data_IF_399489286604
#
_entry.id   IF_399489286604
#
_cell.length_a   1.000
_cell.length_b   1.000
_cell.length_c   1.000
_cell.angle_alpha   90.00
_cell.angle_beta   90.00
_cell.angle_gamma   90.00
#
_symmetry.space_group_name_H-M   'P 1'
#
loop_
_entity.id
_entity.type
_entity.pdbx_description
1 polymer ?
#
# COMPACT_ATOMS: atom_id res chain seq x y z
N UNK A 1 16.45 -34.43 -11.08
CA UNK A 1 17.56 -34.66 -11.58
C UNK A 1 17.68 -35.98 -12.91
N UNK A 2 16.77 -36.76 -12.75
CA UNK A 2 16.93 -37.83 -13.75
C UNK A 2 16.31 -37.19 -14.63
N UNK A 3 15.42 -36.62 -15.12
CA UNK A 3 14.37 -36.82 -15.44
C UNK A 3 15.23 -36.01 -17.84
N UNK A 4 15.48 -34.97 -17.10
CA UNK A 4 16.55 -34.32 -18.39
C UNK A 4 17.68 -35.23 -19.32
N UNK A 5 18.60 -36.05 -18.68
CA UNK A 5 19.03 -37.24 -18.95
C UNK A 5 18.56 -38.26 -20.03
N UNK A 6 17.11 -38.86 -19.45
CA UNK A 6 16.15 -39.60 -19.96
C UNK A 6 15.53 -38.67 -21.54
N UNK A 7 15.53 -38.06 -21.68
CA UNK A 7 15.02 -36.56 -22.86
C UNK A 7 16.10 -36.92 -23.85
N UNK A 8 17.24 -36.32 -23.74
CA UNK A 8 18.26 -35.90 -24.26
C UNK A 8 19.11 -37.95 -24.95
N UNK A 9 18.85 -38.87 -24.15
CA UNK A 9 18.73 -39.91 -24.67
C UNK A 9 18.01 -40.05 -25.54
N UNK A 10 16.90 -39.69 -25.80
CA UNK A 10 15.65 -40.01 -26.17
C UNK A 10 15.88 -39.55 -27.95
N UNK A 11 16.07 -37.97 -27.44
CA UNK A 11 16.31 -37.33 -28.75
C UNK A 11 17.61 -37.85 -29.38
N UNK A 12 18.72 -38.13 -29.38
CA UNK A 12 20.42 -38.45 -29.67
C UNK A 12 19.21 -39.88 -30.33
N UNK A 13 18.99 -40.51 -29.64
CA UNK A 13 18.09 -41.99 -30.44
C UNK A 13 17.54 -41.62 -31.77
N UNK A 14 16.89 -41.05 -31.57
CA UNK A 14 15.72 -40.84 -32.82
C UNK A 14 16.88 -40.03 -33.93
N UNK A 15 17.40 -38.89 -33.46
CA UNK A 15 18.70 -38.65 -34.37
C UNK A 15 19.72 -38.78 -35.47
N UNK A 16 20.01 -40.03 -34.28
CA UNK A 16 20.87 -41.01 -35.00
C UNK A 16 20.28 -42.14 -36.06
N UNK A 17 18.71 -42.18 -36.02
CA UNK A 17 18.29 -43.10 -36.58
C UNK A 17 18.08 -42.62 -38.67
N UNK A 18 18.54 -43.15 -39.08
CA UNK A 18 18.98 -43.20 -40.50
C UNK A 18 17.09 -42.87 -41.51
N UNK A 19 16.22 -43.21 -40.66
CA UNK A 19 14.66 -43.14 -41.06
C UNK A 19 14.00 -42.12 -41.64
N UNK A 20 13.82 -41.73 -42.84
CA UNK A 20 12.77 -41.12 -43.40
C UNK A 20 11.81 -40.37 -41.97
N UNK A 21 11.39 -41.54 -42.05
CA UNK A 21 10.09 -41.77 -41.14
C UNK A 21 9.89 -42.32 -39.80
N UNK A 22 9.71 -41.53 -38.66
CA UNK A 22 9.51 -41.65 -37.01
C UNK A 22 8.18 -42.22 -37.29
N UNK A 23 8.43 -43.45 -36.36
CA UNK A 23 7.13 -44.04 -36.18
C UNK A 23 6.31 -43.28 -35.09
N UNK A 24 5.18 -43.11 -34.78
CA UNK A 24 4.21 -41.88 -33.83
C UNK A 24 4.34 -42.74 -32.34
N UNK A 25 4.58 -44.06 -32.00
CA UNK A 25 4.74 -44.61 -31.01
C UNK A 25 6.25 -43.83 -30.05
N UNK A 26 6.96 -43.25 -31.08
CA UNK A 26 8.40 -43.15 -30.07
C UNK A 26 8.28 -41.43 -29.63
N UNK A 27 7.42 -41.21 -30.97
CA UNK A 27 6.89 -39.19 -31.01
C UNK A 27 6.33 -39.33 -29.79
N UNK A 28 5.21 -40.25 -29.37
CA UNK A 28 4.69 -40.04 -27.99
C UNK A 28 4.97 -40.41 -26.72
N UNK A 29 6.30 -41.34 -26.90
CA UNK A 29 7.04 -41.72 -25.86
C UNK A 29 8.13 -40.04 -25.60
N UNK A 30 8.52 -39.66 -26.87
CA UNK A 30 8.91 -38.18 -26.16
C UNK A 30 8.09 -36.84 -25.54
N UNK A 31 7.26 -37.31 -25.67
CA UNK A 31 6.16 -35.85 -25.62
C UNK A 31 5.33 -36.10 -24.34
N UNK A 32 5.27 -37.85 -23.99
CA UNK A 32 5.25 -37.74 -22.29
C UNK A 32 6.48 -37.89 -21.65
N UNK A 33 7.64 -38.21 -22.10
CA UNK A 33 8.59 -37.67 -21.12
C UNK A 33 9.06 -36.27 -21.36
N UNK A 34 8.81 -35.32 -22.38
CA UNK A 34 8.53 -33.92 -22.08
C UNK A 34 7.97 -33.55 -21.04
N UNK A 35 6.44 -33.75 -21.32
CA UNK A 35 5.60 -33.97 -20.21
C UNK A 35 5.91 -34.16 -18.74
N UNK A 36 5.96 -35.31 -18.29
CA UNK A 36 6.73 -35.85 -17.40
C UNK A 36 8.02 -34.91 -16.77
N UNK A 37 8.79 -34.14 -17.84
CA UNK A 37 9.65 -33.39 -17.34
C UNK A 37 9.26 -31.88 -16.74
N UNK A 38 8.29 -31.91 -17.09
CA UNK A 38 7.48 -30.09 -16.88
C UNK A 38 6.73 -30.47 -16.06
N UNK A 39 6.07 -31.44 -15.98
CA UNK A 39 4.86 -32.15 -14.66
C UNK A 39 5.87 -32.15 -13.16
N UNK A 40 7.00 -32.62 -13.22
CA UNK A 40 7.83 -32.72 -11.66
C UNK A 40 8.58 -31.43 -11.75
N UNK A 41 8.13 -30.73 -10.47
CA UNK A 41 8.37 -29.62 -9.65
C UNK A 41 7.82 -27.94 -9.76
N UNK A 42 6.76 -28.31 -10.62
CA UNK A 42 6.08 -26.96 -11.09
C UNK A 42 4.44 -27.03 -10.06
N UNK A 43 3.83 -28.44 -10.01
CA UNK A 43 2.71 -28.26 -9.25
C UNK A 43 2.46 -28.33 -7.88
N UNK A 44 3.62 -28.44 -7.05
CA UNK A 44 3.40 -28.61 -5.46
C UNK A 44 4.04 -27.59 -4.93
N UNK A 45 4.82 -26.85 -5.54
CA UNK A 45 5.04 -25.73 -5.03
C UNK A 45 4.34 -24.21 -5.04
N UNK A 46 3.59 -24.51 -6.39
CA UNK A 46 2.59 -23.55 -6.41
C UNK A 46 1.11 -23.69 -5.74
N UNK A 47 0.66 -24.95 -5.83
CA UNK A 47 -1.26 -24.74 -4.90
C UNK A 47 -0.84 -24.07 -3.61
N UNK A 48 0.74 -24.56 -2.70
CA UNK A 48 0.88 -24.14 -1.60
C UNK A 48 1.20 -23.06 -1.49
N UNK A 49 2.10 -22.06 -2.23
CA UNK A 49 2.03 -20.49 -2.33
C UNK A 49 1.00 -20.06 -2.60
N UNK A 50 0.21 -20.41 -3.77
CA UNK A 50 -1.04 -19.79 -4.09
C UNK A 50 -2.04 -20.37 -2.90
N UNK A 51 -2.29 -20.56 -2.04
CA UNK A 51 -3.34 -20.82 -0.72
C UNK A 51 -2.03 -20.31 0.19
N UNK A 52 -1.27 -19.61 0.75
CA UNK A 52 -0.38 -18.08 1.23
C UNK A 52 -0.88 -17.23 0.88
N UNK A 53 -0.75 -16.74 -0.59
CA UNK A 53 -1.05 -15.77 -0.84
C UNK A 53 -2.29 -15.51 -1.15
N UNK A 54 -3.40 -16.45 -1.20
CA UNK A 54 -5.04 -15.84 -1.05
C UNK A 54 -4.99 -16.15 0.31
N UNK A 55 -4.56 -16.89 0.93
CA UNK A 55 -4.71 -16.13 2.98
C UNK A 55 -4.41 -14.67 3.25
N UNK A 56 -2.84 -14.20 3.04
CA UNK A 56 -2.40 -12.87 2.85
C UNK A 56 -3.42 -11.99 1.90
N UNK A 57 -4.25 -12.24 1.15
CA UNK A 57 -4.68 -11.31 0.63
C UNK A 57 -6.06 -11.43 1.05
N UNK A 58 -6.52 -12.36 1.69
CA UNK A 58 -8.10 -12.61 2.46
C UNK A 58 -7.50 -11.25 3.81
N UNK A 59 -6.84 -11.74 4.72
CA UNK A 59 -6.36 -11.46 6.11
C UNK A 59 -6.30 -9.75 5.12
N UNK A 60 -5.32 -9.26 4.62
CA UNK A 60 -5.36 -7.95 4.33
C UNK A 60 -7.16 -7.42 3.96
N UNK A 61 -7.66 -8.03 3.36
CA UNK A 61 -8.92 -7.47 2.76
C UNK A 61 -10.49 -7.39 4.24
N UNK A 62 -9.58 -8.52 5.14
CA UNK A 62 -10.76 -8.61 6.56
C UNK A 62 -10.50 -7.27 7.71
N UNK A 63 -8.35 -7.44 7.54
CA UNK A 63 -8.34 -5.95 8.34
C UNK A 63 -8.86 -4.66 7.44
N UNK A 64 -9.07 -4.74 6.17
CA UNK A 64 -10.02 -3.49 6.10
C UNK A 64 -11.29 -3.33 6.21
N UNK A 65 -11.93 -4.53 6.62
CA UNK A 65 -12.88 -4.29 6.68
C UNK A 65 -13.80 -3.98 8.06
N UNK A 66 -12.52 -4.56 9.25
CA UNK A 66 -12.64 -3.89 10.77
C UNK A 66 -12.10 -2.94 10.74
N UNK A 67 -11.50 -2.04 9.80
CA UNK A 67 -11.10 -0.48 10.01
C UNK A 67 -12.23 -0.11 9.37
N UNK A 68 -13.10 -0.07 8.61
CA UNK A 68 -14.34 0.83 7.68
C UNK A 68 -15.17 0.12 9.16
N UNK A 69 -15.67 -0.44 10.06
CA UNK A 69 -16.59 -0.72 10.92
C UNK A 69 -16.18 1.01 11.93
N UNK A 70 -15.13 1.53 12.07
CA UNK A 70 -14.55 2.72 12.40
C UNK A 70 -15.21 3.38 12.34
N UNK A 71 -15.97 3.94 11.36
CA UNK A 71 -16.78 5.25 11.03
C UNK A 71 -18.14 5.28 10.44
N UNK A 72 -18.98 4.96 10.82
CA UNK A 72 -20.29 4.52 10.91
C UNK A 72 -21.03 5.85 9.70
N UNK A 73 -20.40 7.12 9.89
CA UNK A 73 -21.35 8.01 9.70
C UNK A 73 -20.47 8.78 8.86
N UNK A 74 -19.57 8.57 8.40
CA UNK A 74 -19.56 9.19 6.67
C UNK A 74 -19.32 8.55 5.34
N UNK A 75 -19.85 8.28 4.63
CA UNK A 75 -19.94 8.50 2.95
C UNK A 75 -20.89 8.28 2.09
N UNK A 76 -21.89 8.93 1.67
CA UNK A 76 -22.59 8.76 0.81
C UNK A 76 -22.33 7.87 -0.49
N UNK A 77 -23.34 7.24 -0.64
CA UNK A 77 -23.79 5.84 -2.08
C UNK A 77 -23.17 5.79 -2.78
N UNK A 78 -21.99 6.37 -3.20
CA UNK A 78 -20.88 6.16 -4.31
C UNK A 78 -19.76 5.43 -3.67
N UNK A 79 -19.10 4.22 -4.41
CA UNK A 79 -18.07 3.49 -4.03
C UNK A 79 -17.05 3.23 -3.11
N UNK A 80 -17.37 2.05 -2.39
CA UNK A 80 -16.81 1.60 -0.97
C UNK A 80 -15.41 2.13 -1.23
N UNK A 81 -15.16 3.28 -0.30
CA UNK A 81 -13.71 3.94 0.25
C UNK A 81 -12.75 2.93 0.59
N UNK A 82 -11.31 2.62 -0.13
CA UNK A 82 -10.76 2.01 0.31
C UNK A 82 -9.92 2.43 1.60
N UNK A 83 -9.14 0.93 2.47
CA UNK A 83 -9.41 1.27 3.75
C UNK A 83 -7.87 2.51 3.87
N UNK A 84 -7.10 2.36 2.99
CA UNK A 84 -5.84 3.18 2.76
C UNK A 84 -6.91 4.49 2.62
N UNK A 85 -8.35 5.02 2.26
CA UNK A 85 -8.47 6.36 1.92
C UNK A 85 -8.83 6.41 3.01
N UNK A 86 -9.57 5.41 4.30
CA UNK A 86 -10.08 5.81 5.56
C UNK A 86 -9.17 6.04 6.78
N UNK A 87 -7.61 5.19 6.00
CA UNK A 87 -6.55 6.51 7.47
C UNK A 87 -6.33 7.48 6.85
N UNK A 88 -5.93 7.84 5.51
CA UNK A 88 -5.72 8.77 5.27
C UNK A 88 -7.28 10.29 6.02
N UNK A 89 -8.30 9.31 5.97
CA UNK A 89 -9.61 10.52 6.66
C UNK A 89 -9.01 10.59 7.99
N UNK A 90 -8.39 9.66 8.85
CA UNK A 90 -8.62 9.80 10.06
C UNK A 90 -7.47 10.77 10.08
N UNK A 91 -6.11 10.73 9.46
CA UNK A 91 -5.02 11.64 9.65
C UNK A 91 -5.62 12.73 9.58
N UNK A 92 -6.44 13.13 8.28
CA UNK A 92 -6.79 14.13 8.47
C UNK A 92 -7.81 14.92 8.94
N UNK A 93 -8.78 14.39 9.80
CA UNK A 93 -9.41 14.69 10.93
C UNK A 93 -8.94 14.95 11.80
N UNK A 94 -7.77 14.14 12.01
CA UNK A 94 -7.00 14.38 13.45
C UNK A 94 -5.96 15.56 13.50
N UNK A 95 -5.28 15.74 12.32
CA UNK A 95 -4.92 17.28 12.14
C UNK A 95 -5.88 18.50 12.35
N UNK A 96 -7.29 18.66 11.65
CA UNK A 96 -8.56 19.16 11.65
C UNK A 96 -8.13 19.51 13.52
N UNK A 97 -8.81 18.43 14.53
CA UNK A 97 -8.77 18.77 15.48
C UNK A 97 -7.84 18.79 16.20
N UNK A 98 -6.63 18.67 16.31
CA UNK A 98 -5.33 19.22 16.97
C UNK A 98 -4.98 21.07 16.69
N UNK A 99 -5.53 21.27 15.09
CA UNK A 99 -5.56 22.83 14.78
C UNK A 99 -6.94 23.58 15.78
N UNK A 100 -7.90 22.69 15.82
CA UNK A 100 -8.76 23.33 16.45
C UNK A 100 -8.40 23.80 17.99
N UNK A 101 -7.32 22.53 18.72
CA UNK A 101 -7.09 22.69 20.30
C UNK A 101 -6.42 23.97 20.36
N UNK A 102 -5.05 24.13 19.26
CA UNK A 102 -4.05 25.14 19.08
C UNK A 102 -5.09 26.31 18.84
N UNK A 103 -5.94 26.65 17.97
CA UNK A 103 -6.49 27.82 17.90
C UNK A 103 -7.17 28.11 19.40
N UNK A 104 -7.83 27.21 20.04
CA UNK A 104 -8.93 27.42 21.12
C UNK A 104 -7.37 27.83 22.67
N UNK A 105 -6.09 27.42 22.45
CA UNK A 105 -5.17 27.80 23.07
C UNK A 105 -4.67 29.18 22.75
N UNK A 106 -4.78 29.48 21.45
CA UNK A 106 -4.48 31.02 21.69
C UNK A 106 -5.22 31.79 21.58
N UNK A 107 -6.91 31.08 21.96
CA UNK A 107 -8.09 32.17 21.87
C UNK A 107 -7.82 32.39 23.50
N UNK A 108 -7.41 31.13 24.26
CA UNK A 108 -6.90 31.67 26.30
C UNK A 108 -6.41 32.28 26.34
N UNK A 109 -5.45 32.29 25.12
CA UNK A 109 -4.12 33.57 25.54
C UNK A 109 -4.30 35.01 25.21
N UNK A 110 -5.56 35.14 24.57
CA UNK A 110 -6.26 36.33 24.29
C UNK A 110 -7.45 36.86 25.55
N UNK A 111 -7.82 35.92 26.14
CA UNK A 111 -8.68 36.25 26.66
C UNK A 111 -8.01 36.59 28.42
N UNK A 112 -6.92 35.74 28.47
CA UNK A 112 -6.10 36.11 29.99
C UNK A 112 -5.34 37.75 29.35
N UNK A 113 -5.25 38.32 27.90
CA UNK A 113 -4.52 40.09 27.85
C UNK A 113 -5.84 40.31 28.21
N UNK A 114 -6.91 40.15 27.57
CA UNK A 114 -7.77 41.39 27.92
C UNK A 114 -8.61 41.08 29.72
N UNK A 115 -8.44 40.18 30.12
CA UNK A 115 -8.57 39.86 31.42
C UNK A 115 -7.74 41.06 32.47
N UNK A 116 -6.63 40.68 32.26
CA UNK A 116 -5.06 41.56 32.24
C UNK A 116 -5.99 42.90 32.36
N UNK A 117 -5.82 43.23 31.38
CA UNK A 117 -5.99 44.88 30.64
C UNK A 117 -7.03 45.44 31.27
N UNK A 118 -8.62 44.73 31.80
CA UNK A 118 -9.23 45.23 32.35
C UNK A 118 -9.68 44.99 34.12
N UNK A 119 -8.12 44.74 34.50
CA UNK A 119 -8.16 44.80 35.91
C UNK A 119 -7.04 45.79 36.10
N UNK A 120 -6.07 46.24 34.84
CA UNK A 120 -5.21 47.46 35.72
C UNK A 120 -5.75 48.52 34.95
N UNK A 121 -7.14 48.67 34.09
CA UNK A 121 -7.60 49.73 33.75
C UNK A 121 -9.00 49.95 34.69
N UNK A 122 -9.14 49.62 35.28
CA UNK A 122 -9.94 49.37 36.69
C UNK A 122 -10.05 50.19 37.30
N UNK A 123 -11.33 51.53 37.73
CA UNK A 123 -11.63 52.46 38.63
C UNK A 123 -12.48 52.70 40.22
N UNK A 124 -12.45 52.62 40.80
CA UNK A 124 -11.18 52.38 41.71
C UNK A 124 -10.15 50.82 41.76
N UNK A 125 -8.72 51.09 41.29
CA UNK A 125 -8.22 50.32 41.07
C UNK A 125 -8.22 48.71 41.83
N UNK A 126 -8.11 47.86 41.59
CA UNK A 126 -7.74 46.75 42.81
C UNK A 126 -6.40 46.50 43.61
N UNK A 127 -7.36 46.36 45.00
CA UNK A 127 -5.96 46.06 45.59
C UNK A 127 -4.52 44.93 45.52
N UNK A 128 -3.43 45.74 45.39
CA UNK A 128 -2.43 45.28 44.87
C UNK A 128 -1.97 43.72 44.97
N UNK A 129 -1.98 42.82 46.44
CA UNK A 129 -2.30 41.57 46.83
C UNK A 129 -2.90 41.02 45.61
N UNK A 130 -4.76 41.13 45.61
CA UNK A 130 -5.50 40.77 44.87
C UNK A 130 -4.95 40.94 43.60
N UNK A 131 -4.02 41.69 42.82
CA UNK A 131 -4.15 41.83 41.50
C UNK A 131 -3.05 40.96 40.94
N UNK A 132 -1.81 40.97 41.86
CA UNK A 132 -1.14 39.93 41.88
C UNK A 132 -1.50 38.53 42.14
N UNK A 133 -2.31 38.01 42.78
CA UNK A 133 -2.89 36.86 43.18
C UNK A 133 -3.37 36.27 41.51
N UNK A 134 -3.97 37.17 40.95
CA UNK A 134 -4.84 36.79 39.91
C UNK A 134 -3.97 37.34 38.92
N UNK A 135 -2.65 37.63 38.55
CA UNK A 135 -1.73 37.83 37.66
C UNK A 135 -1.16 36.46 37.56
N UNK A 136 -0.77 36.06 39.08
CA UNK A 136 -0.30 34.75 39.07
C UNK A 136 -0.69 33.73 38.84
N UNK A 137 -2.40 33.56 39.15
CA UNK A 137 -3.08 32.47 38.50
C UNK A 137 -3.73 32.55 36.97
N UNK A 138 -3.33 33.54 36.20
CA UNK A 138 -3.38 33.94 34.48
C UNK A 138 -1.94 33.37 34.23
N UNK A 139 -1.32 33.68 35.00
CA UNK A 139 0.21 33.23 34.65
C UNK A 139 0.54 31.41 34.37
N UNK A 140 0.31 30.95 35.26
CA UNK A 140 -0.30 29.25 35.68
C UNK A 140 -1.06 28.67 34.34
N UNK A 141 -2.17 29.76 34.03
CA UNK A 141 -2.54 29.09 33.24
C UNK A 141 -2.35 29.34 31.62
N UNK A 142 -1.62 30.35 31.27
CA UNK A 142 -0.68 30.47 30.14
C UNK A 142 0.50 29.33 30.25
N UNK A 143 0.95 29.59 31.15
CA UNK A 143 2.02 28.18 31.29
C UNK A 143 1.63 26.69 30.70
N UNK A 144 0.08 26.44 31.05
CA UNK A 144 -0.62 25.20 31.04
C UNK A 144 -0.87 25.09 29.15
N UNK A 145 -1.63 26.68 28.93
CA UNK A 145 -1.87 27.01 27.60
C UNK A 145 -0.77 25.96 26.42
N UNK A 146 0.37 26.71 27.05
CA UNK A 146 1.39 26.94 26.54
C UNK A 146 2.12 25.10 26.40
N UNK A 147 2.23 24.50 27.44
CA UNK A 147 2.37 22.96 27.66
C UNK A 147 1.60 22.40 26.69
N UNK A 148 0.17 22.65 26.64
CA UNK A 148 -0.71 22.28 25.53
C UNK A 148 -0.24 21.93 24.04
N UNK A 149 0.06 23.62 23.58
CA UNK A 149 0.37 23.90 22.01
C UNK A 149 1.94 22.90 21.57
N UNK A 150 2.34 22.94 22.63
CA UNK A 150 3.84 22.03 22.53
C UNK A 150 3.62 20.73 22.29
N UNK A 151 3.11 20.05 23.11
CA UNK A 151 2.26 18.68 23.26
C UNK A 151 1.71 18.33 21.88
N UNK A 152 0.68 19.33 21.20
CA UNK A 152 0.14 19.27 19.67
C UNK A 152 1.07 19.19 18.69
N UNK A 153 2.49 20.02 19.08
CA UNK A 153 3.22 19.93 17.63
C UNK A 153 3.61 18.86 17.30
N UNK A 154 3.96 17.82 18.21
CA UNK A 154 4.00 16.86 17.95
C UNK A 154 3.42 15.69 16.89
N UNK A 155 2.06 16.17 16.63
CA UNK A 155 1.43 15.32 16.22
C UNK A 155 1.65 15.86 14.48
N UNK A 156 2.65 16.42 13.95
CA UNK A 156 2.64 16.60 12.87
C UNK A 156 3.38 15.49 12.22
N UNK A 157 4.74 15.36 13.54
CA UNK A 157 5.29 14.28 13.01
C UNK A 157 4.65 12.99 13.15
N UNK A 158 3.45 13.08 13.73
CA UNK A 158 2.79 11.46 13.59
C UNK A 158 2.24 11.80 12.33
N UNK A 159 1.60 12.57 12.15
CA UNK A 159 0.49 12.86 10.86
C UNK A 159 1.25 12.03 9.33
N UNK A 160 2.81 12.70 9.23
CA UNK A 160 3.60 12.22 8.26
C UNK A 160 4.19 11.06 8.37
N UNK A 161 4.27 10.56 9.55
CA UNK A 161 4.29 8.88 9.43
C UNK A 161 3.28 8.11 9.37
N UNK A 162 2.10 8.50 9.68
CA UNK A 162 0.73 7.18 9.56
C UNK A 162 0.55 7.58 8.09
N UNK A 163 0.69 8.96 7.34
CA UNK A 163 0.64 9.17 5.71
C UNK A 163 1.68 7.81 5.01
N UNK A 164 3.31 7.81 5.41
CA UNK A 164 3.93 7.03 4.86
C UNK A 164 4.01 5.64 5.11
N UNK A 165 3.07 5.28 6.36
CA UNK A 165 2.54 4.14 6.50
C UNK A 165 1.23 3.46 5.82
N UNK A 166 0.41 4.41 5.31
CA UNK A 166 -0.86 4.50 4.59
C UNK A 166 -0.64 4.72 3.14
N UNK A 167 0.44 5.08 2.44
CA UNK A 167 1.20 4.82 1.54
C UNK A 167 2.10 3.51 0.87
N UNK A 168 2.62 3.02 1.80
CA UNK A 168 3.55 1.77 2.15
C UNK A 168 2.39 0.81 2.24
N UNK A 169 1.29 0.97 2.69
CA UNK A 169 0.19 0.11 2.66
C UNK A 169 -0.60 -0.17 1.40
N UNK A 170 -0.62 1.15 0.57
CA UNK A 170 -1.82 1.04 -0.53
C UNK A 170 -0.71 0.59 -1.74
N UNK A 171 0.93 0.06 -1.42
CA UNK A 171 1.73 -0.02 -2.30
C UNK A 171 1.90 -2.30 -2.36
N UNK A 172 1.91 -2.25 -1.09
CA UNK A 172 1.42 -4.06 -0.74
C UNK A 172 0.21 -4.44 -1.08
N UNK A 173 -0.63 -3.55 -1.70
CA UNK A 173 -2.04 -3.92 -1.60
C UNK A 173 -1.90 -3.89 -3.12
N UNK A 174 -1.53 -2.89 -3.69
CA UNK A 174 -0.97 -3.04 -5.22
C UNK A 174 -0.66 -4.16 -5.32
N UNK A 175 0.43 -4.76 -4.81
CA UNK A 175 1.70 -5.95 -5.22
C UNK A 175 0.90 -7.14 -4.96
N UNK A 176 -0.19 -7.46 -3.61
CA UNK A 176 -0.84 -8.58 -3.20
C UNK A 176 -1.76 -9.01 -5.09
N UNK A 177 -2.81 -7.67 -5.01
CA UNK A 177 -3.50 -7.95 -6.07
C UNK A 177 -3.04 -7.85 -7.56
N UNK A 178 -2.19 -7.63 -7.96
CA UNK A 178 -1.12 -7.97 -9.03
C UNK A 178 -0.59 -9.33 -9.23
N UNK A 179 0.01 -10.06 -8.20
CA UNK A 179 0.14 -10.97 -8.17
C UNK A 179 -1.11 -12.25 -8.20
N UNK A 180 -2.23 -12.24 -7.01
CA UNK A 180 -3.50 -13.01 -7.39
C UNK A 180 -3.80 -12.72 -8.66
N UNK A 181 -4.02 -11.31 -9.33
CA UNK A 181 -4.35 -11.29 -11.14
C UNK A 181 -3.15 -12.20 -11.56
N UNK A 182 -2.28 -11.84 -11.88
CA UNK A 182 -0.89 -12.78 -12.53
C UNK A 182 -1.42 -14.66 -12.52
N UNK A 183 -1.29 -14.80 -11.16
CA UNK A 183 -1.96 -16.22 -11.01
C UNK A 183 -2.80 -16.92 -11.18
N UNK A 184 -3.54 -15.77 -11.83
CA UNK A 184 -5.15 -16.59 -12.18
C UNK A 184 -6.08 -17.01 -10.95
N UNK A 185 -5.61 -16.94 -9.72
CA UNK A 185 -6.04 -17.26 -8.90
C UNK A 185 -7.96 -16.72 -8.54
N UNK A 186 -8.52 -17.68 -8.76
CA UNK A 186 -10.30 -17.54 -8.68
C UNK A 186 -10.35 -17.21 -7.53
N UNK A 187 -9.96 -16.15 -6.60
CA UNK A 187 -10.89 -15.93 -5.79
C UNK A 187 -11.95 -15.17 -5.88
N UNK A 188 -13.40 -15.48 -5.66
CA UNK A 188 -14.21 -14.99 -5.10
C UNK A 188 -14.37 -13.90 -4.60
N UNK A 189 -13.54 -12.79 -4.38
CA UNK A 189 -13.34 -11.77 -3.95
C UNK A 189 -12.40 -10.55 -5.22
N UNK A 190 -12.15 -11.30 -6.07
CA UNK A 190 -11.31 -11.02 -7.53
C UNK A 190 -12.68 -10.08 -8.04
N UNK A 191 -13.75 -10.79 -7.81
CA UNK A 191 -15.07 -10.45 -8.61
C UNK A 191 -15.61 -9.06 -8.23
N UNK A 192 -15.02 -8.62 -6.96
CA UNK A 192 -15.24 -7.11 -6.04
C UNK A 192 -14.35 -6.18 -6.94
N UNK A 193 -13.20 -6.18 -7.93
CA UNK A 193 -12.76 -5.70 -8.43
C UNK A 193 -13.22 -4.87 -9.39
N UNK A 194 -12.94 -3.73 -9.45
CA UNK A 194 -13.79 -3.09 -10.50
C UNK A 194 -13.10 -3.37 -11.84
N UNK A 195 -13.28 -3.04 -13.16
CA UNK A 195 -13.07 -3.83 -14.58
C UNK A 195 -12.16 -2.61 -14.72
N UNK A 196 -12.26 -0.89 -14.28
CA UNK A 196 -11.23 -0.41 -14.82
C UNK A 196 -9.95 -0.61 -13.80
N UNK A 197 -10.02 -0.71 -12.46
CA UNK A 197 -8.90 -1.20 -11.67
C UNK A 197 -8.23 -2.44 -11.85
N UNK A 198 -8.81 -3.49 -12.46
CA UNK A 198 -8.88 -5.21 -12.97
C UNK A 198 -7.92 -4.63 -14.14
N UNK A 199 -8.01 -3.66 -15.21
CA UNK A 199 -7.41 -3.26 -16.43
C UNK A 199 -5.96 -2.16 -16.17
N UNK A 200 -6.03 -1.48 -15.19
CA UNK A 200 -4.93 -1.03 -14.58
C UNK A 200 -3.84 -2.04 -14.16
N UNK A 201 -4.43 -2.76 -13.68
CA UNK A 201 -3.23 -3.29 -12.66
C UNK A 201 -2.93 -4.73 -13.57
N UNK A 202 -3.72 -5.20 -14.48
CA UNK A 202 -3.49 -5.58 -15.84
C UNK A 202 -2.24 -5.19 -16.71
N UNK A 203 -2.41 -4.13 -17.41
CA UNK A 203 -1.78 -3.03 -17.58
C UNK A 203 -0.23 -3.00 -17.32
N UNK A 204 -0.15 -2.79 -16.16
CA UNK A 204 0.60 -2.83 -15.14
C UNK A 204 1.66 -3.79 -14.94
N UNK A 205 0.98 -5.19 -14.84
CA UNK A 205 1.74 -6.25 -15.18
C UNK A 205 2.08 -6.49 -16.29
N UNK A 206 1.92 -6.62 -17.45
CA UNK A 206 2.08 -6.50 -18.70
C UNK A 206 3.53 -5.71 -18.93
N UNK A 207 3.91 -4.60 -18.04
CA UNK A 207 5.05 -3.61 -18.62
C UNK A 207 5.93 -4.77 -17.92
N UNK A 208 5.50 -5.30 -16.41
CA UNK A 208 7.02 -6.55 -16.02
C UNK A 208 7.19 -7.51 -17.02
N UNK A 209 7.77 -7.45 -18.15
CA UNK A 209 8.12 -8.45 -19.26
C UNK A 209 9.10 -9.42 -17.89
N UNK A 210 8.55 -10.64 -17.89
CA UNK A 210 9.30 -11.43 -17.14
C UNK A 210 10.60 -11.87 -17.72
N UNK A 211 11.83 -13.01 -17.06
CA UNK A 211 13.24 -12.53 -17.65
C UNK A 211 13.34 -13.13 -19.10
N UNK A 212 13.49 -11.87 -19.86
CA UNK A 212 13.77 -11.84 -21.00
C UNK A 212 14.17 -13.49 -21.98
N UNK A 213 14.15 -14.08 -22.82
CA UNK A 213 14.44 -15.04 -23.50
C UNK A 213 15.34 -14.94 -23.98
N UNK A 214 16.59 -15.63 -23.98
CA UNK A 214 17.99 -15.14 -24.33
C UNK A 214 18.04 -15.28 -25.88
N UNK A 215 17.89 -13.80 -26.14
CA UNK A 215 17.96 -13.39 -27.96
C UNK A 215 16.63 -12.61 -28.03
N UNK A 216 16.03 -11.95 -27.05
CA UNK A 216 15.14 -10.79 -27.03
C UNK A 216 15.88 -9.32 -26.03
N UNK A 217 16.85 -9.27 -25.81
CA UNK A 217 17.53 -8.59 -25.49
C UNK A 217 17.35 -7.09 -26.15
N UNK A 218 16.90 -6.15 -26.34
CA UNK A 218 17.60 -4.48 -26.95
C UNK A 218 18.14 -4.42 -26.93
N UNK A 219 19.23 -4.32 -27.97
CA UNK A 219 20.32 -3.85 -28.62
C UNK A 219 21.06 -2.44 -28.34
N UNK A 220 22.10 -2.12 -27.87
CA UNK A 220 22.25 -0.71 -27.67
C UNK A 220 21.88 -0.09 -28.38
N UNK A 221 21.67 -0.07 -29.43
CA UNK A 221 21.42 0.37 -30.91
C UNK A 221 20.16 1.17 -31.17
N UNK A 222 19.28 0.15 -30.69
CA UNK A 222 18.03 0.39 -30.37
C UNK A 222 17.77 1.02 -29.51
N UNK A 223 18.20 1.13 -28.26
CA UNK A 223 18.05 2.20 -27.55
C UNK A 223 18.27 3.52 -27.41
N UNK A 224 19.78 3.35 -28.67
CA UNK A 224 20.08 4.98 -28.96
C UNK A 224 19.17 5.73 -30.06
N UNK A 225 18.34 4.70 -30.71
CA UNK A 225 17.36 4.83 -31.81
C UNK A 225 16.09 6.06 -31.10
N UNK A 226 15.72 4.60 -30.03
CA UNK A 226 14.49 5.61 -28.95
C UNK A 226 14.68 6.59 -28.84
N UNK A 227 16.11 7.36 -27.55
CA UNK A 227 16.85 7.66 -27.25
C UNK A 227 17.00 8.88 -28.17
N UNK A 228 16.97 8.85 -29.31
CA UNK A 228 17.22 10.22 -30.15
C UNK A 228 15.45 10.50 -30.64
N UNK A 229 14.83 9.66 -30.67
CA UNK A 229 13.43 10.04 -31.28
C UNK A 229 12.37 11.20 -30.11
N UNK A 230 13.16 10.85 -28.67
CA UNK A 230 12.50 11.57 -27.75
C UNK A 230 13.18 12.84 -27.06
N UNK A 231 14.21 13.49 -27.64
CA UNK A 231 15.23 14.94 -28.22
C UNK A 231 14.55 15.34 -29.51
#
# INVERSE_FOLDING_TARGET
MVNKKTVEEQITRLEGSDQEMVPMSQVRELIDSIKSMFEGDFEEINIELYGELGELAKYINNAKKELQDFQPNTLSDEKLPDASDQLAAIVSTTEEATRKIMDSCDEINSIHERVRDRLISMDPQLDPDALASVEDALMEAQTSSMQIYEACTFQDLTGQRIQKIVETLKEVERQVLRMVIIFGLNNENAKQIDEEKKKELQSDAELLNGPQLPGNSLEQDDIDDILNQLL
#
